data_IF_888507601128
#
_entry.id   IF_888507601128
#
_cell.length_a   1.000
_cell.length_b   1.000
_cell.length_c   1.000
_cell.angle_alpha   90.00
_cell.angle_beta   90.00
_cell.angle_gamma   90.00
#
_symmetry.space_group_name_H-M   'P 1'
#
loop_
_entity.id
_entity.type
_entity.pdbx_description
1 polymer ?
#
# COMPACT_ATOMS: atom_id res chain seq x y z
N UNK A 1 -15.87 -64.64 87.24
CA UNK A 1 -15.77 -63.11 86.68
C UNK A 1 -16.73 -63.54 85.55
N UNK A 2 -17.68 -63.14 85.39
CA UNK A 2 -18.25 -63.34 84.36
C UNK A 2 -18.60 -62.40 83.63
N UNK A 3 -19.14 -62.77 82.13
CA UNK A 3 -18.79 -62.55 80.77
C UNK A 3 -19.10 -60.68 80.62
N UNK A 4 -20.23 -60.33 81.63
CA UNK A 4 -20.45 -59.32 81.87
C UNK A 4 -19.67 -57.79 82.65
N UNK A 5 -18.50 -58.38 83.61
CA UNK A 5 -17.48 -57.36 83.56
C UNK A 5 -16.79 -57.07 83.02
N UNK A 6 -16.56 -57.78 81.59
CA UNK A 6 -15.69 -57.01 80.58
C UNK A 6 -16.14 -55.61 79.48
N UNK A 7 -17.60 -55.79 79.70
CA UNK A 7 -18.17 -54.99 79.14
C UNK A 7 -17.82 -53.57 79.66
N UNK A 8 -17.74 -53.04 81.23
CA UNK A 8 -17.75 -52.59 82.24
C UNK A 8 -16.63 -51.81 81.75
N UNK A 9 -15.52 -52.31 81.36
CA UNK A 9 -13.67 -52.08 81.30
C UNK A 9 -13.83 -51.34 79.66
N UNK A 10 -14.66 -51.76 78.84
CA UNK A 10 -14.30 -51.55 77.58
C UNK A 10 -14.85 -49.77 77.46
N UNK A 11 -14.41 -48.83 77.38
CA UNK A 11 -14.51 -47.14 77.13
C UNK A 11 -15.27 -47.22 75.66
N UNK A 12 -16.30 -47.50 75.88
CA UNK A 12 -16.93 -47.24 74.69
C UNK A 12 -17.52 -45.89 74.52
N UNK A 13 -16.74 -45.44 73.47
CA UNK A 13 -16.94 -44.31 73.14
C UNK A 13 -18.03 -43.70 72.04
N UNK A 14 -19.35 -43.56 72.85
CA UNK A 14 -20.83 -43.05 72.41
C UNK A 14 -20.59 -42.44 71.53
N UNK A 15 -19.89 -41.41 71.71
CA UNK A 15 -20.27 -40.21 71.10
C UNK A 15 -18.84 -40.35 69.69
N UNK A 16 -18.18 -41.83 69.18
CA UNK A 16 -17.45 -41.26 68.51
C UNK A 16 -17.79 -41.07 66.86
N UNK A 17 -19.45 -41.94 66.75
CA UNK A 17 -20.45 -41.69 65.15
C UNK A 17 -20.37 -39.80 65.19
N UNK A 18 -20.55 -39.42 66.52
CA UNK A 18 -20.58 -37.73 66.12
C UNK A 18 -19.17 -37.09 66.23
N UNK A 19 -18.16 -37.23 66.67
CA UNK A 19 -17.21 -36.60 66.40
C UNK A 19 -16.55 -37.22 64.97
N UNK A 20 -16.55 -38.53 64.62
CA UNK A 20 -16.44 -38.86 63.55
C UNK A 20 -16.87 -37.86 61.94
N UNK A 21 -18.56 -38.04 61.77
CA UNK A 21 -19.33 -37.33 61.68
C UNK A 21 -18.76 -35.24 61.81
N UNK A 22 -18.56 -34.70 62.65
CA UNK A 22 -18.27 -33.45 62.54
C UNK A 22 -16.19 -33.26 62.40
N UNK A 23 -15.60 -34.53 62.14
CA UNK A 23 -14.26 -34.73 61.77
C UNK A 23 -14.49 -34.48 60.25
N UNK A 24 -15.46 -35.59 59.65
CA UNK A 24 -15.80 -35.52 58.09
C UNK A 24 -16.25 -34.05 58.01
N UNK A 25 -17.25 -33.76 58.49
CA UNK A 25 -17.57 -31.90 57.78
C UNK A 25 -16.25 -31.05 58.14
N UNK A 26 -15.30 -31.19 59.14
CA UNK A 26 -14.40 -30.54 59.39
C UNK A 26 -13.06 -30.85 57.82
N UNK A 27 -13.25 -31.89 57.71
CA UNK A 27 -12.52 -32.38 56.22
C UNK A 27 -12.84 -31.77 55.25
N UNK A 28 -14.33 -32.23 55.04
CA UNK A 28 -15.25 -31.66 54.20
C UNK A 28 -15.31 -30.21 53.68
N UNK A 29 -15.23 -29.02 54.80
CA UNK A 29 -14.99 -27.88 55.22
C UNK A 29 -13.58 -27.07 54.82
N UNK A 30 -12.70 -27.65 55.37
CA UNK A 30 -10.99 -27.78 54.73
C UNK A 30 -10.70 -27.76 53.41
N UNK A 31 -11.33 -29.43 52.66
CA UNK A 31 -10.89 -29.93 51.83
C UNK A 31 -11.77 -29.46 50.34
N UNK A 32 -12.72 -28.97 51.44
CA UNK A 32 -14.24 -28.22 50.45
C UNK A 32 -14.46 -26.83 50.22
N UNK A 33 -12.98 -26.51 51.00
CA UNK A 33 -12.83 -25.01 50.56
C UNK A 33 -12.30 -25.31 48.93
N UNK A 34 -11.92 -26.14 48.26
CA UNK A 34 -12.17 -26.44 46.92
C UNK A 34 -13.96 -26.50 46.67
N UNK A 35 -14.55 -25.48 46.96
CA UNK A 35 -16.04 -24.95 46.39
C UNK A 35 -15.72 -25.63 44.79
N UNK A 36 -16.34 -26.31 44.11
CA UNK A 36 -16.62 -25.83 42.78
C UNK A 36 -16.90 -24.37 42.71
N UNK A 37 -16.01 -23.39 42.99
CA UNK A 37 -16.62 -21.99 42.31
C UNK A 37 -16.86 -21.87 40.96
N UNK A 38 -18.25 -21.93 41.05
CA UNK A 38 -18.88 -21.87 39.55
C UNK A 38 -17.69 -21.62 38.36
N UNK A 39 -17.25 -22.78 37.72
CA UNK A 39 -16.42 -22.33 36.68
C UNK A 39 -17.80 -21.58 35.28
N UNK A 40 -17.91 -21.06 36.01
CA UNK A 40 -18.95 -20.12 34.74
C UNK A 40 -17.94 -19.13 34.18
N UNK A 41 -16.90 -18.51 34.91
CA UNK A 41 -15.44 -18.40 34.47
C UNK A 41 -14.96 -18.72 33.18
N UNK A 42 -14.40 -20.30 33.72
CA UNK A 42 -13.84 -21.20 33.18
C UNK A 42 -14.69 -21.90 31.77
N UNK A 43 -16.19 -21.66 31.98
CA UNK A 43 -16.82 -22.35 30.73
C UNK A 43 -16.62 -21.02 29.91
N UNK A 44 -16.71 -19.92 30.40
CA UNK A 44 -16.79 -18.60 29.40
C UNK A 44 -15.65 -18.40 28.65
N UNK A 45 -14.35 -19.23 29.33
CA UNK A 45 -12.86 -19.11 28.87
C UNK A 45 -12.82 -20.06 28.13
N UNK A 46 -13.67 -21.18 27.88
CA UNK A 46 -13.81 -22.17 27.04
C UNK A 46 -14.61 -22.09 25.86
N UNK A 47 -15.70 -21.80 26.29
CA UNK A 47 -16.43 -20.84 25.40
C UNK A 47 -15.88 -20.00 24.28
N UNK A 48 -14.91 -18.69 24.93
CA UNK A 48 -14.21 -17.77 24.26
C UNK A 48 -13.16 -18.40 23.26
N UNK A 49 -12.54 -19.44 23.66
CA UNK A 49 -11.42 -19.72 23.12
C UNK A 49 -11.90 -21.03 21.84
N UNK A 50 -13.36 -21.88 22.27
CA UNK A 50 -14.22 -22.07 21.05
C UNK A 50 -14.24 -21.02 20.18
N UNK A 51 -15.04 -20.32 20.17
CA UNK A 51 -15.58 -19.16 19.06
C UNK A 51 -14.30 -18.41 18.64
N UNK A 52 -13.06 -18.05 19.26
CA UNK A 52 -12.09 -17.67 18.82
C UNK A 52 -11.49 -18.07 18.02
N UNK A 53 -11.56 -19.81 17.83
CA UNK A 53 -11.08 -21.04 16.95
C UNK A 53 -11.95 -20.98 15.75
N UNK A 54 -12.94 -20.93 16.00
CA UNK A 54 -14.23 -20.54 14.93
C UNK A 54 -13.98 -19.71 14.00
N UNK A 55 -13.47 -18.76 14.80
CA UNK A 55 -13.68 -17.40 14.17
C UNK A 55 -12.11 -17.36 13.19
N UNK A 56 -11.10 -17.66 13.84
CA UNK A 56 -9.90 -18.03 12.52
C UNK A 56 -10.03 -19.06 11.83
N UNK A 57 -10.89 -20.00 12.34
CA UNK A 57 -11.10 -20.98 10.43
C UNK A 57 -11.52 -20.47 9.68
N UNK A 58 -12.58 -19.46 10.34
CA UNK A 58 -13.65 -19.03 9.35
C UNK A 58 -13.19 -17.69 8.16
N UNK A 59 -12.08 -17.26 8.87
CA UNK A 59 -11.03 -16.08 8.54
C UNK A 59 -9.72 -17.07 7.59
N UNK A 60 -9.59 -18.01 7.95
CA UNK A 60 -8.87 -18.56 7.12
C UNK A 60 -9.36 -19.33 6.15
N UNK A 61 -10.66 -19.99 6.30
CA UNK A 61 -11.47 -20.18 5.08
C UNK A 61 -11.99 -19.29 4.41
N UNK A 62 -12.08 -17.78 4.46
CA UNK A 62 -11.97 -16.73 3.88
C UNK A 62 -10.82 -16.34 3.01
N UNK A 63 -9.33 -16.40 3.43
CA UNK A 63 -8.79 -16.59 3.05
C UNK A 63 -7.54 -17.28 2.17
N UNK A 64 -8.39 -18.11 2.29
CA UNK A 64 -7.97 -19.40 1.15
C UNK A 64 -8.65 -18.47 -0.04
N UNK A 65 -7.43 -17.69 -0.75
CA UNK A 65 -8.09 -17.10 -2.45
C UNK A 65 -8.82 -18.50 -3.23
N UNK A 66 -10.05 -18.57 -3.25
CA UNK A 66 -10.38 -18.97 -3.98
C UNK A 66 -10.63 -19.73 -5.01
N UNK A 67 -10.35 -21.33 -4.88
CA UNK A 67 -9.83 -22.08 -6.90
C UNK A 67 -10.27 -21.32 -7.91
N UNK A 68 -11.79 -20.48 -7.43
CA UNK A 68 -11.87 -19.39 -8.54
C UNK A 68 -11.20 -18.43 -8.99
N UNK A 69 -10.99 -17.36 -7.29
CA UNK A 69 -9.53 -16.51 -8.19
C UNK A 69 -8.51 -16.64 -8.41
N UNK A 70 -8.06 -18.15 -8.31
CA UNK A 70 -6.61 -18.64 -8.66
C UNK A 70 -6.88 -18.70 -10.37
N UNK A 71 -8.21 -19.00 -10.72
CA UNK A 71 -8.37 -19.39 -12.13
C UNK A 71 -8.43 -18.26 -12.74
N UNK A 72 -8.97 -17.24 -12.19
CA UNK A 72 -9.19 -15.79 -12.53
C UNK A 72 -7.36 -15.14 -13.14
N UNK A 73 -6.92 -15.21 -12.26
CA UNK A 73 -5.79 -15.08 -12.08
C UNK A 73 -4.97 -15.81 -13.06
N UNK A 74 -4.92 -16.97 -13.29
CA UNK A 74 -4.08 -17.64 -14.13
C UNK A 74 -4.73 -17.26 -15.78
N UNK A 75 -6.11 -17.19 -15.90
CA UNK A 75 -6.32 -16.59 -16.78
C UNK A 75 -5.77 -15.42 -17.58
N UNK A 76 -5.96 -14.43 -16.78
CA UNK A 76 -5.29 -12.94 -16.83
C UNK A 76 -4.11 -13.19 -17.19
N UNK A 77 -3.25 -13.73 -16.34
CA UNK A 77 -1.46 -14.07 -17.14
C UNK A 77 -1.34 -14.53 -18.28
N UNK A 78 -1.81 -15.54 -18.11
CA UNK A 78 -2.05 -16.09 -19.94
C UNK A 78 -2.65 -15.44 -21.12
N UNK A 79 -4.08 -14.30 -20.50
CA UNK A 79 -3.83 -13.20 -21.70
C UNK A 79 -2.52 -11.93 -21.73
N UNK A 80 -1.91 -11.53 -20.81
CA UNK A 80 -0.93 -10.61 -20.57
C UNK A 80 0.52 -11.55 -21.37
N UNK A 81 0.79 -12.67 -21.19
CA UNK A 81 1.85 -13.63 -22.15
C UNK A 81 1.44 -13.43 -23.43
N UNK A 82 0.06 -13.63 -23.75
CA UNK A 82 0.41 -13.59 -25.38
C UNK A 82 0.09 -11.91 -26.15
N UNK A 83 -0.75 -11.31 -25.48
CA UNK A 83 -0.23 -9.62 -25.44
C UNK A 83 1.31 -9.73 -25.45
N UNK A 84 1.93 -9.67 -24.87
CA UNK A 84 3.31 -9.75 -24.91
C UNK A 84 4.28 -10.11 -25.87
N UNK A 85 3.62 -11.51 -26.33
CA UNK A 85 4.40 -12.36 -27.74
C UNK A 85 3.93 -11.40 -28.72
N UNK A 86 2.48 -11.02 -28.68
CA UNK A 86 2.11 -9.91 -30.01
C UNK A 86 2.85 -8.43 -29.93
N UNK A 87 3.07 -8.03 -29.08
CA UNK A 87 4.15 -6.60 -28.87
C UNK A 87 5.12 -7.08 -28.89
N UNK A 88 5.46 -7.80 -29.07
CA UNK A 88 7.01 -8.41 -29.17
C UNK A 88 7.62 -8.51 -30.74
N UNK A 89 6.19 -9.45 -31.25
CA UNK A 89 5.86 -9.68 -33.00
C UNK A 89 6.20 -7.88 -33.87
N UNK A 90 4.72 -7.38 -33.35
CA UNK A 90 5.40 -5.96 -33.52
C UNK A 90 6.38 -5.30 -33.34
N UNK A 91 7.50 -5.24 -32.69
CA UNK A 91 8.54 -4.58 -32.10
C UNK A 91 9.20 -5.29 -33.50
N UNK A 92 9.26 -6.45 -33.41
CA UNK A 92 10.31 -7.00 -34.39
C UNK A 92 9.78 -6.73 -35.95
N UNK A 93 8.93 -6.65 -36.37
CA UNK A 93 8.26 -6.21 -37.70
C UNK A 93 8.47 -4.87 -37.88
N UNK A 94 8.28 -3.89 -36.97
CA UNK A 94 9.01 -2.63 -36.89
C UNK A 94 10.63 -2.43 -36.93
N UNK A 95 10.93 -3.42 -36.77
CA UNK A 95 12.65 -3.19 -36.35
C UNK A 95 12.85 -3.33 -37.91
N UNK A 96 12.44 -4.52 -38.28
CA UNK A 96 12.65 -5.13 -39.88
C UNK A 96 12.21 -4.16 -40.72
N UNK A 97 10.85 -3.45 -40.68
CA UNK A 97 10.65 -1.82 -41.18
C UNK A 97 11.32 -0.97 -41.20
N UNK A 98 12.33 -0.53 -39.92
CA UNK A 98 13.08 0.37 -39.80
C UNK A 98 14.56 -0.13 -40.99
N UNK A 99 15.16 -1.42 -40.84
CA UNK A 99 16.44 -1.72 -41.25
C UNK A 99 15.90 -1.72 -42.70
N UNK A 100 14.94 -2.10 -43.26
CA UNK A 100 14.23 -1.95 -44.85
C UNK A 100 14.47 -0.53 -45.26
N UNK A 101 13.77 1.01 -44.47
CA UNK A 101 14.31 1.96 -44.84
C UNK A 101 15.42 2.41 -44.59
N UNK A 102 16.24 2.18 -43.88
CA UNK A 102 17.61 2.61 -43.22
C UNK A 102 18.79 1.61 -44.78
N UNK A 103 18.23 1.08 -45.35
CA UNK A 103 18.66 0.06 -46.47
C UNK A 103 18.54 1.00 -47.88
N UNK A 104 17.12 1.57 -47.63
CA UNK A 104 16.94 2.83 -48.74
C UNK A 104 17.15 3.74 -48.70
N UNK A 105 17.25 4.46 -47.83
CA UNK A 105 18.02 5.48 -47.74
C UNK A 105 19.40 5.64 -48.00
N UNK A 106 20.39 4.62 -47.34
CA UNK A 106 21.29 4.68 -47.78
C UNK A 106 22.13 3.71 -49.30
N UNK A 107 20.65 3.13 -49.75
CA UNK A 107 20.80 3.44 -51.56
C UNK A 107 20.55 5.02 -52.01
N UNK A 108 19.70 5.84 -52.14
CA UNK A 108 20.03 7.12 -52.57
C UNK A 108 20.72 8.08 -51.63
N UNK A 109 21.09 8.22 -50.55
CA UNK A 109 22.92 8.36 -50.45
C UNK A 109 23.73 8.36 -51.10
N UNK A 110 24.06 7.07 -51.69
CA UNK A 110 25.06 6.35 -52.46
C UNK A 110 24.69 6.58 -54.14
N UNK A 111 23.57 7.22 -54.35
CA UNK A 111 23.33 7.32 -56.15
C UNK A 111 23.54 8.62 -56.22
N UNK A 112 24.49 9.05 -56.83
CA UNK A 112 24.95 10.53 -57.52
C UNK A 112 24.16 11.01 -57.79
N UNK A 113 23.71 12.13 -57.53
CA UNK A 113 22.89 13.35 -58.21
C UNK A 113 23.97 13.95 -58.59
N UNK A 114 24.17 13.35 -60.21
CA UNK A 114 25.01 14.26 -61.25
C UNK A 114 24.15 15.35 -62.00
N UNK A 115 24.55 16.38 -60.99
CA UNK A 115 23.69 18.12 -61.46
C UNK A 115 25.10 19.21 -61.25
N UNK A 116 25.68 19.53 -62.06
CA UNK A 116 26.47 20.70 -61.96
C UNK A 116 25.54 21.58 -62.71
N UNK A 117 25.95 23.10 -61.94
CA UNK A 117 25.14 24.14 -61.86
C UNK A 117 25.40 24.58 -63.48
N UNK A 118 23.88 25.20 -64.46
CA UNK A 118 23.60 26.16 -65.24
C UNK A 118 22.33 26.92 -65.45
N UNK A 119 21.97 27.96 -65.29
CA UNK A 119 21.24 28.38 -65.67
C UNK A 119 20.16 27.71 -66.91
N UNK A 120 18.97 28.99 -66.46
CA UNK A 120 17.85 29.20 -67.80
C UNK A 120 18.49 29.23 -68.98
N UNK A 121 17.53 29.23 -69.99
CA UNK A 121 16.49 29.83 -70.26
C UNK A 121 14.84 28.98 -71.06
N UNK A 122 13.80 29.16 -71.33
CA UNK A 122 12.63 29.53 -72.21
C UNK A 122 11.84 28.10 -72.57
N UNK A 123 10.62 28.10 -72.53
CA UNK A 123 9.38 28.09 -73.38
C UNK A 123 9.25 27.95 -74.76
N UNK A 124 8.74 26.88 -75.68
CA UNK A 124 7.23 26.66 -75.80
C UNK A 124 6.47 25.73 -76.15
N UNK A 125 5.30 25.76 -75.91
CA UNK A 125 4.07 24.91 -75.78
C UNK A 125 3.77 24.26 -77.10
N UNK A 126 2.98 22.90 -76.65
CA UNK A 126 1.94 23.01 -78.07
C UNK A 126 1.14 21.56 -77.66
N UNK A 127 -0.02 21.74 -77.63
CA UNK A 127 -1.24 21.12 -77.65
C UNK A 127 -1.56 19.72 -77.61
N UNK A 128 -2.55 18.77 -77.11
CA UNK A 128 -2.91 17.19 -77.78
C UNK A 128 -3.67 16.99 -76.71
N UNK A 129 -5.08 17.36 -77.14
CA UNK A 129 -6.22 17.41 -76.25
C UNK A 129 -6.76 15.32 -76.31
N UNK A 130 -6.85 15.37 -75.22
CA UNK A 130 -8.06 14.12 -75.05
C UNK A 130 -8.73 14.46 -73.42
N UNK A 131 -9.91 14.47 -73.89
CA UNK A 131 -11.21 15.04 -72.40
C UNK A 131 -11.96 13.60 -72.39
N UNK A 132 -12.05 13.41 -71.05
CA UNK A 132 -13.53 13.13 -69.86
C UNK A 132 -12.92 13.28 -68.59
N UNK A 133 -13.31 14.44 -67.90
CA UNK A 133 -14.27 14.99 -67.90
C UNK A 133 -14.94 13.83 -66.61
N UNK A 134 -15.41 13.64 -65.26
CA UNK A 134 -16.16 14.68 -64.82
C UNK A 134 -16.42 14.95 -63.64
N UNK A 135 -15.84 15.75 -62.34
CA UNK A 135 -16.29 16.71 -61.68
C UNK A 135 -16.94 16.46 -60.52
N UNK A 136 -17.05 16.86 -59.35
CA UNK A 136 -17.50 17.68 -58.81
C UNK A 136 -16.68 18.15 -57.43
N UNK A 137 -16.44 19.69 -56.78
CA UNK A 137 -16.26 20.04 -55.74
C UNK A 137 -17.62 20.96 -55.50
N UNK A 138 -17.64 21.90 -54.49
CA UNK A 138 -16.42 21.41 -53.29
C UNK A 138 -17.10 22.73 -51.66
N UNK A 139 -16.41 22.45 -50.73
CA UNK A 139 -16.79 23.58 -49.56
C UNK A 139 -16.58 23.29 -48.16
N UNK A 140 -15.83 24.19 -47.73
CA UNK A 140 -15.27 24.88 -46.36
C UNK A 140 -15.42 23.46 -44.91
N UNK A 141 -14.43 24.38 -44.40
CA UNK A 141 -14.09 24.42 -42.46
C UNK A 141 -13.71 23.21 -41.63
N UNK A 142 -12.63 23.09 -41.08
CA UNK A 142 -11.77 23.68 -40.40
C UNK A 142 -10.86 22.83 -39.13
N UNK A 143 -10.29 23.28 -38.64
CA UNK A 143 -9.46 22.74 -37.62
C UNK A 143 -9.29 21.60 -36.83
N UNK A 144 -8.22 21.02 -36.43
CA UNK A 144 -7.34 21.32 -35.36
C UNK A 144 -6.38 20.93 -35.68
N UNK A 145 -4.99 21.88 -35.52
CA UNK A 145 -3.35 21.50 -35.59
C UNK A 145 -3.28 21.19 -33.73
N UNK A 146 -2.19 20.47 -33.61
CA UNK A 146 -1.73 20.74 -32.13
C UNK A 146 -0.22 19.67 -32.59
N UNK A 147 0.63 19.67 -33.63
CA UNK A 147 1.74 19.64 -33.39
C UNK A 147 2.89 20.85 -33.76
N UNK A 148 2.69 21.53 -33.05
CA UNK A 148 3.16 22.76 -33.36
C UNK A 148 4.57 22.90 -32.94
N UNK A 149 5.13 23.29 -34.38
CA UNK A 149 6.77 23.38 -34.82
C UNK A 149 7.91 23.75 -33.23
N UNK A 150 8.43 22.54 -32.65
CA UNK A 150 9.72 22.96 -31.79
C UNK A 150 11.03 23.12 -32.22
N UNK A 151 11.12 23.40 -33.75
CA UNK A 151 12.46 24.15 -34.66
C UNK A 151 12.47 25.50 -33.65
N UNK A 152 13.67 25.10 -32.63
CA UNK A 152 14.31 26.46 -32.23
C UNK A 152 15.12 26.93 -32.78
N UNK A 153 15.08 27.70 -33.39
CA UNK A 153 15.68 28.63 -34.45
C UNK A 153 16.54 29.86 -33.87
N UNK A 154 16.89 30.02 -32.34
CA UNK A 154 17.60 30.84 -31.44
C UNK A 154 18.64 29.96 -30.67
N UNK A 155 18.75 28.95 -31.55
CA UNK A 155 20.14 28.38 -30.21
C UNK A 155 21.58 28.70 -31.11
N UNK A 156 21.84 29.92 -31.04
CA UNK A 156 23.39 30.68 -31.11
C UNK A 156 23.76 31.54 -29.78
N UNK A 157 23.58 31.26 -28.18
CA UNK A 157 24.68 31.19 -27.74
C UNK A 157 24.48 30.71 -26.70
N UNK A 158 25.34 30.31 -25.58
CA UNK A 158 26.23 29.87 -24.35
C UNK A 158 24.97 29.22 -23.32
N UNK A 159 25.96 28.64 -22.98
CA UNK A 159 25.37 27.99 -21.38
C UNK A 159 24.30 27.26 -20.65
N UNK A 160 25.52 26.26 -19.50
CA UNK A 160 24.49 25.44 -18.98
C UNK A 160 23.80 25.93 -17.72
N UNK A 161 23.61 26.76 -17.93
CA UNK A 161 22.12 27.35 -16.62
C UNK A 161 21.29 27.06 -16.87
N UNK A 162 21.13 27.77 -17.98
CA UNK A 162 19.56 27.82 -18.67
C UNK A 162 18.92 26.22 -18.46
N UNK A 163 19.65 24.90 -18.48
CA UNK A 163 18.84 23.69 -18.31
C UNK A 163 18.16 23.37 -16.93
N UNK A 164 18.81 23.72 -15.95
CA UNK A 164 18.43 23.97 -14.38
C UNK A 164 17.31 24.48 -14.28
N UNK A 165 17.57 25.51 -14.73
CA UNK A 165 15.91 26.69 -14.94
C UNK A 165 14.80 26.03 -15.80
N UNK A 166 15.40 25.35 -16.85
CA UNK A 166 14.17 24.37 -17.43
C UNK A 166 13.62 23.23 -17.04
N UNK A 167 14.22 22.76 -16.06
CA UNK A 167 14.48 21.43 -15.00
C UNK A 167 13.46 22.15 -13.59
N UNK A 168 13.82 23.05 -13.64
CA UNK A 168 12.74 23.77 -12.56
C UNK A 168 11.56 24.19 -12.64
N UNK A 169 11.47 25.02 -14.40
CA UNK A 169 10.24 25.02 -14.34
C UNK A 169 9.51 23.98 -15.06
N UNK A 170 9.95 22.80 -15.32
CA UNK A 170 9.11 21.57 -16.28
C UNK A 170 8.77 20.60 -14.57
N UNK A 171 8.97 20.95 -13.54
CA UNK A 171 8.91 20.26 -11.89
C UNK A 171 7.85 21.27 -11.67
N UNK A 172 8.03 22.52 -11.55
CA UNK A 172 6.69 23.34 -11.54
C UNK A 172 5.88 23.56 -12.60
N UNK A 173 5.87 23.36 -13.45
CA UNK A 173 5.04 22.43 -14.85
C UNK A 173 4.04 21.08 -14.79
N UNK A 174 4.73 20.15 -14.22
CA UNK A 174 4.73 18.61 -13.60
C UNK A 174 3.98 18.88 -12.25
N UNK A 175 4.00 19.41 -11.33
CA UNK A 175 3.57 19.91 -10.49
C UNK A 175 1.89 20.65 -10.54
N UNK A 176 2.08 21.42 -11.34
CA UNK A 176 0.92 22.29 -11.95
C UNK A 176 -0.04 21.34 -12.69
N UNK A 177 0.84 20.27 -13.17
CA UNK A 177 -0.47 19.23 -14.44
C UNK A 177 -1.17 18.50 -13.27
N UNK A 178 -0.01 17.93 -11.92
CA UNK A 178 -0.25 17.47 -11.23
C UNK A 178 -1.53 17.81 -10.19
N UNK A 179 -1.87 19.40 -10.25
CA UNK A 179 -3.46 19.75 -9.59
C UNK A 179 -4.38 19.64 -9.70
N UNK A 180 -4.07 18.98 -11.29
CA UNK A 180 -5.74 18.33 -11.45
C UNK A 180 -6.52 17.45 -10.49
N UNK A 181 -7.22 17.22 -9.85
CA UNK A 181 -7.58 16.86 -9.03
C UNK A 181 -8.31 15.27 -9.37
N UNK A 182 -6.83 14.91 -9.55
CA UNK A 182 -7.65 13.01 -9.28
C UNK A 182 -8.37 12.55 -8.47
N UNK A 183 -9.34 11.42 -8.39
CA UNK A 183 -9.62 10.89 -7.28
C UNK A 183 -8.78 10.43 -6.56
N UNK A 184 -7.98 11.42 -5.11
CA UNK A 184 -6.81 11.37 -4.32
C UNK A 184 -7.14 10.82 -3.41
N UNK A 185 -7.24 9.44 -3.08
CA UNK A 185 -7.26 8.30 -2.33
C UNK A 185 -6.49 8.82 -1.09
N UNK A 186 -7.72 9.07 0.23
CA UNK A 186 -6.73 9.72 1.26
C UNK A 186 -7.05 8.90 2.17
N UNK A 187 -5.76 8.33 3.17
CA UNK A 187 -5.74 7.70 4.60
C UNK A 187 -6.03 8.02 5.39
N UNK A 188 -6.34 7.77 6.59
CA UNK A 188 -5.95 8.50 7.89
C UNK A 188 -5.41 7.38 8.70
N UNK A 189 -4.34 7.40 9.10
CA UNK A 189 -3.35 6.87 9.91
C UNK A 189 -3.53 7.03 11.21
N UNK A 190 -3.37 6.07 12.14
CA UNK A 190 -3.07 6.41 13.50
C UNK A 190 -2.25 5.43 13.62
N UNK A 191 -1.24 6.09 14.43
CA UNK A 191 0.07 5.75 14.84
C UNK A 191 0.15 5.91 16.36
N UNK A 192 0.72 4.78 16.73
CA UNK A 192 0.64 4.60 18.20
C UNK A 192 2.55 4.66 18.34
N UNK A 193 3.19 5.48 18.56
CA UNK A 193 4.48 5.54 19.54
C UNK A 193 4.63 5.56 20.77
N UNK A 194 5.67 4.35 20.69
CA UNK A 194 5.99 3.46 21.93
C UNK A 194 7.66 4.35 22.75
N UNK A 195 7.33 5.57 23.68
CA UNK A 195 8.90 5.69 24.06
C UNK A 195 9.66 4.46 24.72
N UNK A 196 11.10 5.04 25.17
CA UNK A 196 11.79 4.06 25.86
C UNK A 196 11.57 4.02 27.24
N UNK A 197 10.99 5.46 27.39
CA UNK A 197 10.61 5.51 29.06
C UNK A 197 9.87 6.57 29.69
N UNK A 198 9.50 6.73 30.90
CA UNK A 198 8.61 7.36 31.37
C UNK A 198 9.48 8.47 32.00
N UNK A 199 10.76 8.84 32.04
CA UNK A 199 11.39 9.89 31.83
C UNK A 199 11.27 10.67 30.81
N UNK A 200 11.10 10.45 29.28
CA UNK A 200 10.92 10.94 28.09
C UNK A 200 10.56 12.02 27.78
N UNK A 201 10.59 13.11 27.79
CA UNK A 201 9.97 14.33 27.01
C UNK A 201 8.82 14.28 25.71
N UNK A 202 7.50 14.15 27.06
CA UNK A 202 6.47 13.70 25.63
C UNK A 202 6.30 14.81 24.79
N UNK A 203 6.59 16.16 25.20
CA UNK A 203 6.31 17.13 23.97
C UNK A 203 8.01 17.68 22.92
N UNK A 204 8.65 16.73 23.23
CA UNK A 204 9.87 16.70 21.90
C UNK A 204 9.07 15.69 21.22
N UNK A 205 9.06 14.30 21.70
CA UNK A 205 8.47 13.37 20.91
C UNK A 205 7.55 13.84 19.97
N UNK A 206 6.51 14.69 20.53
CA UNK A 206 5.35 15.31 19.47
C UNK A 206 6.03 16.29 18.48
N UNK A 207 6.50 17.45 18.79
CA UNK A 207 7.87 18.38 18.17
C UNK A 207 8.57 17.60 17.29
N UNK A 208 9.12 16.33 17.34
CA UNK A 208 9.65 16.00 15.96
C UNK A 208 8.78 14.97 15.20
N UNK A 209 7.67 14.22 15.65
CA UNK A 209 6.65 13.43 15.08
C UNK A 209 5.83 14.56 14.05
N UNK A 210 5.76 15.89 14.59
CA UNK A 210 5.39 17.12 13.82
C UNK A 210 6.20 17.90 13.01
N UNK A 211 7.32 17.47 13.16
CA UNK A 211 8.56 18.33 12.62
C UNK A 211 8.71 17.63 10.89
N UNK A 212 8.45 16.50 11.27
CA UNK A 212 8.25 15.75 10.15
C UNK A 212 7.41 16.28 8.64
N UNK A 213 8.14 16.80 7.91
CA UNK A 213 6.94 17.73 6.57
C UNK A 213 6.81 16.52 5.44
N UNK A 214 6.21 16.27 5.01
CA UNK A 214 5.90 15.55 3.35
C UNK A 214 4.87 16.06 2.61
N UNK A 215 5.08 16.39 1.35
CA UNK A 215 4.01 16.60 0.59
C UNK A 215 3.11 15.98 0.25
N UNK A 216 1.52 15.96 0.98
CA UNK A 216 0.30 15.13 0.95
C UNK A 216 0.73 14.51 2.56
N UNK A 217 1.19 14.65 3.69
CA UNK A 217 0.95 14.60 4.96
C UNK A 217 0.78 15.43 5.65
N UNK A 218 -0.60 15.55 6.27
CA UNK A 218 -1.08 16.06 7.31
C UNK A 218 -1.49 15.61 8.76
N UNK A 219 -0.83 16.58 10.06
CA UNK A 219 -0.76 15.66 11.36
C UNK A 219 -2.11 15.83 11.46
N UNK A 220 -2.79 15.36 12.65
CA UNK A 220 -4.16 15.24 12.96
C UNK A 220 -3.72 15.21 14.47
N UNK A 221 -4.76 14.95 15.08
CA UNK A 221 -4.68 15.06 16.94
C UNK A 221 -4.41 13.82 17.62
N UNK A 222 -3.31 14.51 18.15
CA UNK A 222 -2.69 13.40 19.31
C UNK A 222 -2.97 12.95 20.83
N UNK A 223 -3.21 11.74 21.06
CA UNK A 223 -3.67 11.72 22.27
C UNK A 223 -2.81 10.50 23.28
N UNK A 224 -2.30 10.82 24.51
CA UNK A 224 -2.05 9.61 24.90
C UNK A 224 -2.62 8.93 25.61
N UNK A 225 -1.99 7.76 25.53
CA UNK A 225 -2.70 6.29 26.05
C UNK A 225 -2.07 5.96 26.93
N UNK A 226 -2.40 5.62 28.37
CA UNK A 226 -1.39 5.21 29.18
C UNK A 226 -1.15 3.12 28.93
N UNK A 227 -0.67 2.60 28.99
CA UNK A 227 -0.03 1.36 28.74
C UNK A 227 -0.04 0.59 30.37
N UNK A 228 0.80 1.16 31.36
CA UNK A 228 1.06 0.85 32.40
C UNK A 228 2.42 0.85 32.96
N UNK A 229 2.82 0.89 34.15
CA UNK A 229 3.54 1.58 34.78
C UNK A 229 4.45 2.61 34.78
N UNK A 230 3.70 3.54 34.77
CA UNK A 230 4.09 5.15 34.52
C UNK A 230 4.28 5.25 32.82
N UNK A 231 4.55 4.27 31.82
CA UNK A 231 4.81 4.59 30.45
C UNK A 231 3.52 4.55 29.92
N UNK A 232 3.61 5.65 29.35
CA UNK A 232 1.87 6.00 28.38
C UNK A 232 2.91 5.90 26.40
N UNK A 233 2.34 6.01 25.93
CA UNK A 233 2.09 5.55 24.46
C UNK A 233 1.70 6.90 24.13
N UNK A 234 2.00 7.55 22.57
CA UNK A 234 1.66 8.86 22.04
C UNK A 234 1.21 8.18 20.54
N UNK A 235 -0.42 8.19 20.69
CA UNK A 235 -1.61 8.08 19.58
C UNK A 235 -1.22 9.26 19.26
N UNK A 236 -0.73 9.29 17.95
CA UNK A 236 -1.41 10.32 16.85
C UNK A 236 -1.47 9.80 15.53
N UNK A 237 -2.58 10.85 15.05
CA UNK A 237 -3.65 10.71 13.46
C UNK A 237 -2.76 11.29 12.87
N UNK A 238 -2.35 10.74 11.56
CA UNK A 238 -2.02 11.50 10.35
C UNK A 238 -2.92 10.97 8.92
N UNK A 239 -3.38 12.05 8.58
CA UNK A 239 -4.14 11.65 7.41
C UNK A 239 -2.96 12.04 6.05
N UNK A 240 -2.63 11.08 4.80
CA UNK A 240 -1.75 10.71 3.98
C UNK A 240 -2.59 10.23 2.59
N UNK A 241 -2.07 11.63 1.59
CA UNK A 241 -2.45 11.18 -0.10
C UNK A 241 -1.55 10.22 -0.17
N UNK A 242 -2.39 9.28 -0.76
CA UNK A 242 -1.62 7.46 -1.04
C UNK A 242 -1.22 7.77 -2.50
N UNK A 243 -0.95 8.29 -3.39
CA UNK A 243 -0.31 8.66 -4.28
C UNK A 243 0.91 9.23 -4.59
N UNK A 244 1.09 10.10 -3.25
CA UNK A 244 2.49 11.19 -3.17
C UNK A 244 3.17 10.10 -2.18
N UNK A 245 2.55 9.99 -0.55
CA UNK A 245 3.10 9.55 0.66
C UNK A 245 2.94 8.46 0.76
N UNK A 246 3.61 7.59 0.59
CA UNK A 246 3.85 5.73 1.19
C UNK A 246 3.95 5.95 2.59
N UNK A 247 3.18 5.17 3.52
CA UNK A 247 3.22 4.52 4.96
C UNK A 247 4.59 4.18 5.46
N UNK A 248 4.88 3.57 4.71
CA UNK A 248 6.57 3.08 4.61
C UNK A 248 7.81 4.37 5.08
N UNK A 249 7.37 5.34 4.11
CA UNK A 249 8.12 6.67 4.57
C UNK A 249 8.07 7.08 5.20
N UNK A 250 6.95 7.50 6.02
CA UNK A 250 6.39 7.99 7.07
C UNK A 250 7.00 6.81 8.51
N UNK A 251 6.96 5.56 8.47
CA UNK A 251 7.65 4.72 9.14
C UNK A 251 9.26 5.43 9.42
N UNK A 252 9.39 5.16 8.24
CA UNK A 252 11.49 5.70 8.38
C UNK A 252 11.38 6.69 9.06
N UNK A 253 10.92 7.67 8.52
CA UNK A 253 11.54 8.88 9.22
C UNK A 253 10.79 8.99 11.15
N UNK A 254 10.25 8.69 11.40
CA UNK A 254 9.53 8.52 12.49
C UNK A 254 10.68 7.42 13.36
N UNK A 255 10.72 6.24 13.03
CA UNK A 255 12.21 5.21 13.18
C UNK A 255 13.50 5.91 13.46
N UNK A 256 13.70 6.89 12.50
CA UNK A 256 15.20 7.82 12.54
C UNK A 256 15.47 8.12 14.25
N UNK A 257 14.13 8.38 14.57
CA UNK A 257 14.48 8.82 16.12
C UNK A 257 14.48 8.08 16.93
N UNK A 258 15.58 6.64 16.79
CA UNK A 258 15.49 6.00 17.79
C UNK A 258 16.07 6.41 19.33
N UNK A 259 16.41 7.29 19.02
CA UNK A 259 16.95 8.20 20.44
C UNK A 259 15.88 8.26 21.26
N UNK A 260 14.62 8.36 20.70
CA UNK A 260 13.26 8.59 21.77
C UNK A 260 12.26 7.69 21.93
N UNK A 261 12.20 6.50 20.29
CA UNK A 261 11.12 6.08 20.57
C UNK A 261 11.62 4.54 20.27
N UNK A 262 10.77 3.70 20.93
CA UNK A 262 11.61 2.31 20.97
C UNK A 262 10.58 1.38 19.28
N UNK A 263 9.42 2.24 19.13
CA UNK A 263 8.76 1.16 18.61
C UNK A 263 7.75 2.63 17.39
N UNK A 264 7.63 1.89 16.57
CA UNK A 264 6.15 2.64 15.89
C UNK A 264 5.21 1.63 15.51
N UNK A 265 3.74 2.04 15.75
CA UNK A 265 2.82 0.81 15.71
C UNK A 265 1.44 1.36 14.85
N UNK A 266 1.24 0.23 13.86
CA UNK A 266 -0.16 1.00 13.03
C UNK A 266 -1.04 0.75 14.03
N UNK A 267 -1.93 1.35 14.62
CA UNK A 267 -3.18 1.25 15.65
C UNK A 267 -4.30 1.49 14.73
N UNK A 268 -4.58 1.96 14.02
CA UNK A 268 -5.72 1.88 12.81
C UNK A 268 -5.48 2.30 11.35
N UNK A 269 -5.82 2.08 10.26
CA UNK A 269 -5.49 2.59 9.07
C UNK A 269 -7.11 2.13 8.39
N UNK A 270 -7.86 3.75 8.16
CA UNK A 270 -8.83 4.07 6.96
C UNK A 270 -8.86 4.69 6.35
N UNK A 271 -8.93 4.16 4.99
CA UNK A 271 -9.19 4.82 3.56
C UNK A 271 -9.98 5.59 3.67
N UNK A 272 -10.05 7.09 3.04
CA UNK A 272 -11.54 7.79 2.96
C UNK A 272 -11.44 8.80 1.86
#
# INVERSE_FOLDING_TARGET
>A
MSSVDFLSQEKIWFDKPRYDEAERRFYERTNGSSQPTQDVGANSILQDIARARENIQKSLAGSSSSAADQGEIICRIKSLELENHSLHKVVDDLRAALSKLECRVSVLEKSPAAVTPVTTPSVPYTNGTTVQQKTSAPVKNEEEDDDDDDIDLFGSDDDEEADKLKEQRLKEYAEKKAKKPGIIAKSSILLDVKPWDDETDMVKLEECVRSVQADGLLWGTSKLVPVGYGIKKLQIACVVEDDKVGTDMLEEEITKFEDYIQSVDVAAFNKI
#
